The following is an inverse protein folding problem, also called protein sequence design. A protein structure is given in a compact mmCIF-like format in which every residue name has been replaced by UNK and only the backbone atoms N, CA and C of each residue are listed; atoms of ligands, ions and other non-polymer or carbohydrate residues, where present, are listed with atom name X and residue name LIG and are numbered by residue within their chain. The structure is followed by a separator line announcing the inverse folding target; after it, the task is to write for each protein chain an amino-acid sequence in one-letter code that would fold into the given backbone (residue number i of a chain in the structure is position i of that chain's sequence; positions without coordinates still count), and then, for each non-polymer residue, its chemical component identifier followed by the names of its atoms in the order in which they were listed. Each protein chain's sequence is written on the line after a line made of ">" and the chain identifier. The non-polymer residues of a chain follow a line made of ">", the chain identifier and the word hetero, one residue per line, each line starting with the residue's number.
data_IF_944512419766
#
_entry.id   IF_944512419766
#
_cell.length_a   1.000
_cell.length_b   1.000
_cell.length_c   1.000
_cell.angle_alpha   90.00
_cell.angle_beta   90.00
_cell.angle_gamma   90.00
#
_symmetry.space_group_name_H-M   'P 1'
#
loop_
_entity.id
_entity.type
_entity.pdbx_description
1 polymer ?
#
# COMPACT_ATOMS: atom_id res chain seq x y z
N UNK A 1 50.24 -6.53 -12.27
CA UNK A 1 49.83 -6.34 -10.69
C UNK A 1 48.37 -5.19 -11.42
N UNK A 2 48.63 -4.17 -12.24
CA UNK A 2 47.66 -3.71 -12.68
C UNK A 2 46.61 -4.57 -13.30
N UNK A 3 46.49 -5.70 -14.00
CA UNK A 3 45.29 -6.68 -14.19
C UNK A 3 44.64 -7.12 -13.10
N UNK A 4 45.59 -7.54 -11.70
CA UNK A 4 44.47 -7.97 -10.84
C UNK A 4 43.44 -6.74 -9.88
N UNK A 5 44.22 -5.25 -10.07
CA UNK A 5 43.25 -4.29 -9.75
C UNK A 5 42.04 -4.20 -10.13
N UNK A 6 42.08 -4.76 -11.58
CA UNK A 6 40.58 -4.25 -12.19
C UNK A 6 39.92 -5.11 -12.08
N UNK A 7 39.99 -6.81 -11.80
CA UNK A 7 39.60 -7.58 -11.12
C UNK A 7 38.46 -7.39 -9.96
N UNK A 8 39.21 -6.68 -9.13
CA UNK A 8 38.91 -6.45 -7.64
C UNK A 8 37.96 -5.02 -7.66
N UNK A 9 37.98 -4.11 -8.66
CA UNK A 9 36.71 -3.03 -8.94
C UNK A 9 35.51 -3.46 -9.46
N UNK A 10 35.70 -4.74 -9.82
CA UNK A 10 34.70 -5.76 -10.71
C UNK A 10 33.87 -6.20 -9.73
N UNK A 11 34.11 -6.33 -8.50
CA UNK A 11 33.73 -7.07 -6.77
C UNK A 11 33.10 -5.67 -6.34
N UNK A 12 33.52 -5.10 -6.29
CA UNK A 12 32.84 -3.59 -5.83
C UNK A 12 31.14 -4.51 -6.10
N UNK A 13 30.67 -4.88 -5.26
CA UNK A 13 29.15 -5.59 -5.37
C UNK A 13 28.57 -4.62 -5.42
N UNK A 14 27.17 -5.03 -6.67
CA UNK A 14 26.03 -4.01 -6.47
C UNK A 14 25.32 -4.53 -5.18
N UNK A 15 25.46 -3.40 -4.33
CA UNK A 15 25.01 -3.74 -2.69
C UNK A 15 23.28 -3.36 -3.35
N UNK A 16 22.81 -4.39 -2.76
CA UNK A 16 21.02 -4.04 -3.24
C UNK A 16 20.78 -3.06 -2.10
N UNK A 17 19.84 -1.90 -2.64
CA UNK A 17 19.70 -0.95 -1.39
C UNK A 17 17.78 -1.65 -0.82
N UNK A 18 18.15 -1.22 0.84
CA UNK A 18 17.20 -2.07 1.27
C UNK A 18 16.20 -1.02 1.69
N UNK A 19 15.17 -0.65 1.07
CA UNK A 19 13.69 0.00 1.95
C UNK A 19 13.23 -0.81 2.85
N UNK A 20 12.53 0.28 3.98
CA UNK A 20 11.57 -0.60 5.31
C UNK A 20 10.36 0.91 5.40
N UNK A 21 9.37 -0.14 5.19
CA UNK A 21 8.10 0.97 5.04
C UNK A 21 7.19 0.28 6.62
N UNK A 22 6.59 0.74 7.60
CA UNK A 22 6.59 2.36 7.49
C UNK A 22 8.27 2.84 8.07
N UNK A 23 9.03 2.30 8.63
CA UNK A 23 10.38 2.68 8.95
C UNK A 23 11.34 1.51 9.42
N UNK A 24 12.44 2.03 9.33
CA UNK A 24 13.71 1.30 9.69
C UNK A 24 13.46 0.67 11.37
N UNK A 25 13.68 2.08 12.03
CA UNK A 25 13.38 1.82 13.30
C UNK A 25 12.14 1.15 14.01
N UNK A 26 10.89 0.95 13.15
CA UNK A 26 9.41 0.30 13.36
C UNK A 26 10.24 -1.51 13.04
N UNK A 27 10.69 -1.44 11.95
CA UNK A 27 11.84 -2.95 11.76
C UNK A 27 12.53 -3.34 13.10
N UNK A 28 13.41 -2.81 13.70
CA UNK A 28 13.89 -2.66 14.63
C UNK A 28 13.94 -3.06 15.77
N UNK A 29 12.61 -2.45 16.15
CA UNK A 29 11.71 -2.79 17.60
C UNK A 29 10.96 -4.42 17.45
N UNK A 30 10.49 -4.41 15.89
CA UNK A 30 9.06 -5.29 16.22
C UNK A 30 9.59 -6.31 15.44
N UNK A 31 11.22 -6.67 15.06
CA UNK A 31 11.32 -7.98 14.63
C UNK A 31 10.55 -8.53 13.86
N UNK A 32 9.71 -7.87 12.52
CA UNK A 32 8.97 -8.29 11.70
C UNK A 32 9.22 -9.67 10.98
N UNK A 33 8.30 -10.59 10.82
CA UNK A 33 8.76 -12.29 9.85
C UNK A 33 8.50 -11.88 8.51
N UNK A 34 8.91 -12.35 7.68
CA UNK A 34 8.54 -12.47 6.27
C UNK A 34 7.57 -13.54 6.14
N UNK A 35 6.53 -13.04 5.13
CA UNK A 35 5.60 -14.07 4.32
C UNK A 35 5.87 -14.35 2.98
N UNK A 36 6.00 -15.63 2.92
CA UNK A 36 5.82 -15.95 1.51
C UNK A 36 4.72 -16.16 0.90
N UNK A 37 4.80 -15.00 0.09
CA UNK A 37 3.23 -14.92 -0.81
C UNK A 37 3.09 -15.36 -1.92
N UNK A 38 4.10 -15.80 -2.51
CA UNK A 38 4.28 -16.35 -3.65
C UNK A 38 3.19 -17.63 -4.40
N UNK A 39 2.70 -17.25 -5.36
CA UNK A 39 0.78 -18.01 -5.38
C UNK A 39 0.00 -17.80 -4.84
N UNK A 40 0.10 -17.29 -3.57
CA UNK A 40 -1.16 -16.87 -2.98
C UNK A 40 -2.05 -15.93 -3.33
N UNK A 41 -3.25 -15.82 -3.40
CA UNK A 41 -4.38 -14.57 -3.02
C UNK A 41 -4.72 -13.51 -2.48
N UNK A 42 -4.75 -12.98 -3.08
CA UNK A 42 -4.82 -11.37 -2.39
C UNK A 42 -5.53 -11.38 -0.79
N UNK A 43 -6.74 -12.75 -1.10
CA UNK A 43 -7.44 -12.94 0.26
C UNK A 43 -6.61 -13.74 0.93
N UNK A 44 -6.20 -14.65 0.41
CA UNK A 44 -5.14 -15.36 1.36
C UNK A 44 -4.31 -14.28 2.02
N UNK A 45 -3.00 -13.80 1.37
CA UNK A 45 -2.32 -12.94 1.68
C UNK A 45 -3.25 -11.96 2.97
N UNK A 46 -3.71 -11.38 2.83
CA UNK A 46 -4.71 -10.13 3.60
C UNK A 46 -5.21 -11.22 4.58
N UNK A 47 -5.91 -12.37 4.99
CA UNK A 47 -6.07 -13.22 6.02
C UNK A 47 -5.00 -13.80 6.80
N UNK A 48 -3.94 -13.82 6.25
CA UNK A 48 -2.56 -14.29 6.73
C UNK A 48 -1.76 -13.42 7.36
N UNK A 49 -1.70 -12.16 7.32
CA UNK A 49 -1.43 -10.69 7.46
C UNK A 49 -2.51 -10.23 9.05
N UNK A 50 -4.00 -10.66 8.92
CA UNK A 50 -4.69 -10.46 9.62
C UNK A 50 -4.71 -11.61 10.67
N UNK A 51 -4.68 -12.82 10.79
CA UNK A 51 -4.03 -13.78 11.87
C UNK A 51 -3.00 -13.40 12.64
N UNK A 52 -2.60 -13.14 11.73
CA UNK A 52 -0.70 -12.59 12.49
C UNK A 52 -0.82 -11.56 13.49
N UNK A 53 -1.86 -10.22 12.74
CA UNK A 53 -1.91 -9.08 13.89
C UNK A 53 -3.05 -10.37 15.18
N UNK A 54 -3.65 -10.73 15.01
CA UNK A 54 -4.50 -11.77 16.14
C UNK A 54 -3.53 -12.45 16.88
N UNK A 55 -2.31 -13.00 16.67
CA UNK A 55 -1.14 -13.53 17.27
C UNK A 55 0.11 -12.92 17.71
N UNK A 56 -0.31 -11.81 17.48
CA UNK A 56 0.78 -10.62 17.68
C UNK A 56 2.09 -10.56 17.11
N UNK A 57 2.14 -11.23 15.50
CA UNK A 57 2.97 -11.70 14.89
C UNK A 57 2.87 -10.50 13.81
N UNK A 58 4.08 -9.49 13.46
CA UNK A 58 4.28 -8.52 12.49
C UNK A 58 4.67 -9.80 11.43
N UNK A 59 4.12 -9.33 10.29
CA UNK A 59 4.32 -10.03 8.72
C UNK A 59 4.88 -8.67 8.40
N UNK A 60 5.95 -9.12 7.28
CA UNK A 60 5.91 -8.02 6.03
C UNK A 60 6.13 -8.73 4.68
N UNK A 61 6.18 -8.12 3.63
CA UNK A 61 6.28 -8.36 2.49
C UNK A 61 7.65 -7.80 1.98
N UNK A 62 8.13 -8.79 1.14
CA UNK A 62 9.30 -8.67 0.37
C UNK A 62 8.88 -8.46 -1.49
N UNK A 63 9.00 -7.22 -1.72
CA UNK A 63 9.50 -7.03 -2.96
C UNK A 63 10.69 -6.29 -3.47
N UNK A 64 11.03 -7.19 -4.26
CA UNK A 64 12.23 -7.28 -5.25
C UNK A 64 12.58 -6.75 -6.83
N UNK A 65 13.62 -5.53 -6.85
CA UNK A 65 14.31 -4.96 -8.55
C UNK A 65 15.19 -5.62 -8.03
N UNK A 66 16.22 -5.42 -9.60
CA UNK A 66 17.12 -5.69 -10.06
C UNK A 66 18.37 -5.37 -8.72
N UNK A 67 18.16 -3.99 -8.55
CA UNK A 67 19.25 -3.16 -7.72
C UNK A 67 18.77 -2.91 -5.89
N UNK A 68 17.40 -3.16 -5.54
CA UNK A 68 16.19 -2.71 -4.66
C UNK A 68 15.29 -3.48 -3.94
N UNK A 69 15.53 -3.62 -2.86
CA UNK A 69 14.11 -5.00 -1.70
C UNK A 69 13.66 -3.86 -1.28
N UNK A 70 12.62 -3.92 -1.07
CA UNK A 70 11.58 -3.13 0.10
C UNK A 70 10.64 -3.75 0.67
N UNK A 71 11.10 -3.80 1.76
CA UNK A 71 10.26 -4.65 3.10
C UNK A 71 8.75 -3.48 3.72
N UNK A 72 7.62 -4.42 3.19
CA UNK A 72 6.31 -3.85 3.84
C UNK A 72 6.20 -4.38 4.66
N UNK A 73 6.10 -3.54 5.89
CA UNK A 73 4.44 -4.10 7.04
C UNK A 73 3.52 -3.85 6.43
N UNK A 74 2.40 -4.30 6.25
CA UNK A 74 1.07 -3.92 5.65
C UNK A 74 0.09 -4.67 6.99
N UNK A 75 -0.83 -3.71 6.93
CA UNK A 75 -1.70 -4.13 8.05
C UNK A 75 -3.16 -4.91 6.97
N UNK A 76 -4.18 -5.50 8.39
CA UNK A 76 -5.41 -5.83 7.80
C UNK A 76 -6.05 -5.03 8.50
N UNK A 77 -7.74 -5.19 7.98
CA UNK A 77 -8.70 -4.84 9.25
C UNK A 77 -9.38 -5.54 10.00
N UNK A 78 -9.37 -5.79 11.21
CA UNK A 78 -9.21 -5.97 12.52
C UNK A 78 -11.02 -6.17 13.17
N UNK A 79 -11.66 -4.98 12.69
CA UNK A 79 -13.35 -4.92 13.50
C UNK A 79 -12.77 -3.59 14.07
N UNK A 80 -11.98 -3.06 14.04
CA UNK A 80 -11.58 -1.85 14.92
C UNK A 80 -12.50 -0.65 14.18
N UNK A 81 -12.46 0.89 15.44
CA UNK A 81 -13.37 1.83 15.08
C UNK A 81 -11.84 3.07 13.97
N UNK A 82 -12.25 2.65 12.75
CA UNK A 82 -11.38 3.66 12.44
C UNK A 82 -11.91 5.13 11.66
N UNK A 83 -11.29 5.88 11.47
CA UNK A 83 -12.05 7.12 11.03
C UNK A 83 -11.67 7.20 9.18
N UNK A 84 -13.09 6.75 8.29
CA UNK A 84 -12.43 6.52 6.84
C UNK A 84 -11.80 7.46 5.81
N UNK A 85 -11.87 8.83 6.83
CA UNK A 85 -11.47 9.65 6.18
C UNK A 85 -10.06 10.14 6.25
N UNK A 86 -9.12 9.33 6.87
CA UNK A 86 -7.58 8.74 7.12
C UNK A 86 -6.98 7.79 6.05
N UNK A 87 -8.06 7.18 5.38
CA UNK A 87 -7.75 5.96 4.49
C UNK A 87 -7.46 7.42 2.98
N UNK A 88 -6.05 7.16 2.19
CA UNK A 88 -6.69 7.08 0.72
C UNK A 88 -6.68 5.55 0.00
N UNK A 89 -7.80 5.78 -0.89
CA UNK A 89 -8.50 4.08 -1.34
C UNK A 89 -7.75 4.52 -2.54
N UNK A 90 -7.21 3.20 -2.99
CA UNK A 90 -7.41 2.81 -4.30
C UNK A 90 -7.53 1.27 -4.52
N UNK A 91 -8.41 1.22 -5.74
CA UNK A 91 -9.21 0.39 -5.91
C UNK A 91 -8.60 -0.12 -7.36
N UNK A 92 -8.04 -1.24 -7.69
CA UNK A 92 -7.27 -2.23 -9.00
C UNK A 92 -6.60 -1.08 -9.24
N UNK A 93 -6.70 -0.62 -10.30
CA UNK A 93 -5.81 0.50 -11.29
C UNK A 93 -6.25 2.22 -11.14
N UNK A 94 -7.03 2.07 -10.19
CA UNK A 94 -7.57 3.74 -9.80
C UNK A 94 -7.59 4.27 -8.22
N UNK A 95 -7.96 5.41 -7.90
CA UNK A 95 -8.36 6.08 -6.91
C UNK A 95 -9.43 6.09 -6.53
N UNK A 96 -9.79 5.64 -5.50
CA UNK A 96 -11.63 5.65 -5.39
C UNK A 96 -11.74 6.40 -4.18
N UNK A 97 -12.08 7.89 -4.52
CA UNK A 97 -12.68 9.18 -3.41
C UNK A 97 -13.49 9.00 -3.35
N UNK A 98 -14.14 9.93 -2.90
CA UNK A 98 -15.46 10.25 -1.87
C UNK A 98 -15.96 11.19 -3.44
N UNK A 99 -15.46 11.81 -3.56
CA UNK A 99 -15.82 12.96 -4.57
C UNK A 99 -15.57 12.70 -6.09
N UNK A 100 -15.01 11.07 -6.60
CA UNK A 100 -14.71 10.33 -7.68
C UNK A 100 -13.97 9.62 -7.99
N UNK A 101 -13.84 8.65 -9.03
CA UNK A 101 -12.63 7.91 -9.08
C UNK A 101 -11.39 8.62 -10.18
N UNK A 102 -10.35 8.21 -9.96
CA UNK A 102 -9.42 9.00 -10.33
C UNK A 102 -8.31 8.04 -11.17
N UNK A 103 -7.55 7.88 -12.17
CA UNK A 103 -6.87 7.51 -12.82
C UNK A 103 -5.31 7.37 -11.84
N UNK A 104 -4.78 6.18 -11.79
CA UNK A 104 -3.02 6.33 -10.93
C UNK A 104 -2.86 6.98 -11.01
N UNK A 105 -2.36 7.25 -12.50
CA UNK A 105 -1.36 8.34 -12.98
C UNK A 105 -1.07 9.54 -11.88
N UNK A 106 -2.50 9.98 -11.34
CA UNK A 106 -2.84 10.94 -10.60
C UNK A 106 -2.40 10.96 -8.75
N UNK A 107 -2.02 9.93 -8.65
CA UNK A 107 -1.54 9.44 -7.11
C UNK A 107 -0.59 10.36 -6.60
N UNK A 108 0.09 11.00 -6.95
CA UNK A 108 1.07 11.76 -6.28
C UNK A 108 0.72 12.69 -5.86
N UNK A 109 -0.51 13.90 -6.60
CA UNK A 109 -1.20 14.33 -6.32
C UNK A 109 -1.78 14.46 -5.06
N UNK A 110 -2.96 13.12 -5.05
CA UNK A 110 -3.68 12.70 -4.13
C UNK A 110 -2.85 12.41 -2.47
N UNK A 111 -1.53 11.43 -3.15
CA UNK A 111 -0.85 11.36 -1.77
C UNK A 111 -0.47 12.54 -0.95
N UNK A 112 0.09 13.82 -1.90
CA UNK A 112 0.37 15.23 -1.24
C UNK A 112 -0.60 16.01 -0.86
N UNK A 113 -2.19 15.92 -1.28
CA UNK A 113 -3.56 16.33 -0.22
C UNK A 113 -3.64 15.65 0.84
N UNK A 114 -3.51 14.13 0.60
CA UNK A 114 -4.02 13.17 1.84
C UNK A 114 -3.22 13.52 2.83
N UNK A 115 -1.83 13.81 2.86
CA UNK A 115 -0.71 13.74 3.82
C UNK A 115 -1.00 15.24 4.22
N UNK A 116 -1.29 16.07 3.65
CA UNK A 116 -0.65 17.87 4.02
C UNK A 116 -1.93 18.35 4.30
N UNK A 117 -3.06 17.78 4.24
CA UNK A 117 -5.02 18.16 4.70
C UNK A 117 -4.71 18.87 5.56
N UNK A 118 -4.33 18.48 7.03
CA UNK A 118 -4.21 19.04 8.12
C UNK A 118 -5.74 19.38 8.61
N UNK A 119 -6.79 18.35 8.27
CA UNK A 119 -8.23 18.78 8.48
C UNK A 119 -8.72 19.85 8.15
N UNK A 120 -8.09 20.02 7.01
CA UNK A 120 -8.59 21.53 5.86
C UNK A 120 -9.68 20.38 5.02
N UNK A 121 -10.32 19.79 4.27
CA UNK A 121 -10.76 19.22 3.69
C UNK A 121 -11.35 17.51 4.81
N UNK A 122 -13.02 17.68 4.18
CA UNK A 122 -13.24 16.54 5.08
C UNK A 122 -12.91 15.37 4.73
N UNK A 123 -12.78 15.28 3.23
CA UNK A 123 -12.44 13.95 2.58
C UNK A 123 -11.16 13.40 2.90
N UNK A 124 -10.06 14.16 3.06
CA UNK A 124 -8.82 13.61 3.41
C UNK A 124 -8.32 13.82 5.05
N UNK A 125 -7.00 13.37 4.94
CA UNK A 125 -6.36 12.69 6.53
C UNK A 125 -6.46 13.83 7.05
N UNK A 126 -7.09 13.97 8.49
CA UNK A 126 -6.96 14.89 9.77
C UNK A 126 -5.59 15.20 10.45
N UNK A 127 -4.93 14.41 9.99
CA UNK A 127 -2.91 14.81 10.06
C UNK A 127 -2.57 13.28 9.35
N UNK A 128 -1.40 13.43 9.17
CA UNK A 128 -0.01 13.10 8.49
C UNK A 128 0.20 11.68 9.35
N UNK A 129 -0.51 12.06 10.77
CA UNK A 129 0.70 10.87 11.98
C UNK A 129 -0.59 9.66 11.71
N UNK A 130 -1.83 10.32 11.14
CA UNK A 130 -3.37 8.94 11.54
C UNK A 130 -3.26 8.24 9.91
N UNK A 131 -3.04 9.16 8.70
CA UNK A 131 -3.21 8.65 7.59
C UNK A 131 -2.35 7.62 7.00
N UNK A 132 -2.92 6.70 6.27
CA UNK A 132 -2.45 5.47 5.53
C UNK A 132 -3.35 5.37 4.29
N UNK A 133 -2.53 4.46 3.39
CA UNK A 133 -3.22 3.99 1.70
C UNK A 133 -3.88 2.70 2.42
N UNK A 134 -5.05 2.47 1.73
CA UNK A 134 -5.49 1.19 1.71
C UNK A 134 -5.61 0.77 0.23
N UNK A 135 -5.06 -0.25 0.59
CA UNK A 135 -4.97 -1.05 -1.28
C UNK A 135 -6.24 -2.29 -1.54
N UNK A 136 -7.57 -1.92 -2.35
CA UNK A 136 -8.48 -2.67 -2.31
C UNK A 136 -8.50 -3.71 -3.81
N UNK A 137 -7.98 -4.42 -3.87
CA UNK A 137 -8.06 -5.60 -4.89
C UNK A 137 -9.28 -6.72 -4.58
N UNK A 138 -9.39 -7.14 -5.96
CA UNK A 138 -10.35 -8.48 -6.27
C UNK A 138 -9.57 -9.52 -4.99
N UNK A 139 -10.86 -10.52 -4.46
CA UNK A 139 -10.20 -11.72 -3.88
C UNK A 139 -9.24 -12.13 -4.27
N UNK A 140 -9.48 -12.61 -5.63
CA UNK A 140 -8.78 -14.08 -6.32
C UNK A 140 -8.14 -13.31 -7.36
N UNK A 141 -7.27 -12.04 -7.00
CA UNK A 141 -6.16 -11.34 -7.38
C UNK A 141 -4.38 -11.92 -7.07
N UNK A 142 -3.85 -11.87 -7.99
CA UNK A 142 -2.54 -12.61 -7.50
C UNK A 142 -1.41 -11.87 -6.47
N UNK A 143 -0.94 -12.79 -5.97
CA UNK A 143 0.17 -11.77 -5.27
C UNK A 143 1.27 -10.92 -6.35
N UNK A 144 1.26 -11.33 -7.68
CA UNK A 144 2.11 -10.76 -8.79
C UNK A 144 1.24 -9.52 -8.80
N UNK A 145 0.43 -9.21 -8.62
CA UNK A 145 -0.31 -7.79 -8.94
C UNK A 145 -0.58 -7.13 -7.41
N UNK A 146 -0.88 -8.06 -6.76
CA UNK A 146 -0.12 -7.05 -5.23
C UNK A 146 1.04 -6.12 -5.48
N UNK A 147 2.10 -7.24 -6.03
CA UNK A 147 3.67 -6.99 -5.42
C UNK A 147 3.40 -5.80 -6.44
N UNK A 148 2.94 -5.41 -7.48
CA UNK A 148 3.19 -4.19 -8.49
C UNK A 148 2.44 -3.28 -8.23
N UNK A 149 1.48 -3.36 -7.62
CA UNK A 149 0.27 -2.22 -6.97
C UNK A 149 1.55 -1.84 -5.78
N UNK A 150 1.62 -2.23 -4.90
CA UNK A 150 2.69 -1.94 -3.89
C UNK A 150 3.54 -1.04 -4.22
N UNK A 151 4.46 -1.68 -5.16
CA UNK A 151 5.59 -1.05 -5.75
C UNK A 151 5.47 0.27 -6.57
N UNK A 152 4.00 0.67 -7.11
CA UNK A 152 4.23 1.25 -7.73
C UNK A 152 3.56 2.78 -6.78
N UNK A 153 2.71 2.42 -5.92
CA UNK A 153 2.65 3.17 -4.60
C UNK A 153 3.95 3.60 -3.65
N UNK A 154 4.94 2.83 -3.67
CA UNK A 154 5.80 2.83 -2.83
C UNK A 154 6.70 4.10 -3.93
N UNK A 155 7.04 3.74 -4.84
CA UNK A 155 8.08 4.62 -5.71
C UNK A 155 7.17 5.79 -5.89
N UNK A 156 5.76 5.69 -5.95
CA UNK A 156 5.22 7.31 -6.43
C UNK A 156 5.12 8.25 -4.68
N UNK A 157 5.21 7.64 -3.94
CA UNK A 157 5.21 8.10 -2.30
C UNK A 157 6.83 8.88 -2.59
N UNK A 158 7.64 7.71 -3.16
CA UNK A 158 9.46 8.56 -2.25
C UNK A 158 8.98 9.44 -3.27
N UNK A 159 8.41 9.52 -4.63
CA UNK A 159 9.20 10.68 -5.68
C UNK A 159 8.18 11.89 -5.37
N UNK A 160 7.06 11.82 -4.46
CA UNK A 160 6.00 12.96 -3.97
C UNK A 160 6.78 13.70 -2.92
N UNK A 161 6.91 15.01 -3.33
CA UNK A 161 7.21 15.80 -2.74
C UNK A 161 6.23 16.54 -1.74
N UNK A 162 6.30 15.64 -0.56
CA UNK A 162 5.27 16.15 0.86
C UNK A 162 5.59 16.91 1.82
N UNK A 163 5.25 18.05 2.50
CA UNK A 163 5.69 18.28 3.93
C UNK A 163 5.62 17.60 5.15
N UNK A 164 6.76 17.87 5.39
CA UNK A 164 7.11 16.54 6.54
C UNK A 164 6.89 15.24 6.36
N UNK A 165 7.60 14.99 5.51
CA UNK A 165 7.73 13.02 4.66
C UNK A 165 8.50 12.86 5.59
N UNK A 166 9.68 13.05 6.20
CA UNK A 166 10.42 12.73 7.10
C UNK A 166 9.86 11.96 9.03
N UNK A 167 8.60 12.65 9.16
CA UNK A 167 7.53 12.28 10.05
C UNK A 167 6.50 11.49 9.72
N UNK A 168 6.86 10.59 8.46
CA UNK A 168 5.31 10.28 8.52
C UNK A 168 5.54 9.03 8.08
N UNK A 169 4.73 8.13 9.27
CA UNK A 169 4.70 6.42 9.09
C UNK A 169 3.62 6.52 8.01
N UNK A 170 4.69 5.42 6.39
CA UNK A 170 4.01 5.21 5.41
C UNK A 170 3.26 3.31 5.29
N UNK A 171 1.95 3.98 6.59
CA UNK A 171 1.16 2.66 6.10
C UNK A 171 0.41 2.29 5.64
N UNK A 172 0.18 1.44 5.24
CA UNK A 172 -0.31 0.50 3.77
C UNK A 172 -1.62 -0.92 4.53
N UNK A 173 -2.63 -0.60 4.25
CA UNK A 173 -4.20 -1.34 4.62
C UNK A 173 -3.92 -2.32 3.58
N UNK A 174 -4.13 -3.83 3.44
CA UNK A 174 -4.79 -4.39 2.60
C UNK A 174 -6.08 -4.99 3.18
N UNK A 175 -6.87 -4.48 1.91
CA UNK A 175 -9.02 -5.08 2.50
C UNK A 175 -9.28 -5.65 0.49
N UNK A 176 -10.17 -6.32 0.73
CA UNK A 176 -10.78 -6.69 -0.36
C UNK A 176 -12.18 -6.65 0.41
N UNK A 177 -13.14 -6.61 -0.70
CA UNK A 177 -14.85 -6.60 -0.53
C UNK A 177 -15.53 -8.06 -0.07
N UNK A 178 -15.78 -7.88 1.46
CA UNK A 178 -16.26 -8.94 2.01
C UNK A 178 -17.64 -9.22 1.69
N UNK A 179 -18.77 -8.85 1.02
CA UNK A 179 -19.58 -8.52 0.18
C UNK A 179 -19.67 -9.06 -1.35
N UNK A 180 -19.67 -9.82 -2.04
CA UNK A 180 -20.04 -9.53 -3.30
C UNK A 180 -20.90 -8.62 -3.68
N UNK A 181 -20.06 -7.56 -4.60
CA UNK A 181 -20.76 -6.32 -5.24
C UNK A 181 -21.97 -6.97 -5.62
N UNK A 182 -22.86 -6.53 -4.78
CA UNK A 182 -24.66 -6.97 -5.42
C UNK A 182 -24.67 -6.19 -6.99
N UNK A 183 -24.93 -6.69 -7.69
CA UNK A 183 -25.24 -5.63 -9.17
C UNK A 183 -26.50 -4.99 -8.89
N UNK A 184 -26.44 -3.83 -8.82
CA UNK A 184 -27.80 -3.23 -8.20
C UNK A 184 -28.51 -2.91 -9.38
N UNK A 185 -29.89 -3.35 -9.10
CA UNK A 185 -30.98 -3.49 -10.06
C UNK A 185 -30.88 -2.69 -11.07
N UNK A 186 -31.07 -2.28 -12.12
CA UNK A 186 -31.93 -1.61 -13.22
C UNK A 186 -32.64 -0.57 -12.85
N UNK A 187 -32.30 0.59 -12.75
CA UNK A 187 -33.71 1.64 -12.48
C UNK A 187 -34.90 0.68 -13.43
N UNK A 188 -36.13 1.16 -12.31
CA UNK A 188 -37.07 0.80 -12.81
C UNK A 188 -37.69 1.78 -14.30
N UNK A 189 -38.08 0.72 -15.44
CA UNK A 189 -38.73 1.76 -16.05
C UNK A 189 -39.35 3.09 -16.30
N UNK A 190 -38.82 4.17 -16.34
CA UNK A 190 -40.24 5.46 -16.22
C UNK A 190 -40.69 5.33 -17.20
N UNK A 191 -42.25 5.15 -16.40
CA UNK A 191 -43.50 5.50 -17.01
C UNK A 191 -43.56 6.94 -17.59
N UNK A 192 -43.54 7.03 -18.96
CA UNK A 192 -44.14 8.17 -19.49
C UNK A 192 -45.60 7.86 -19.42
N UNK A 193 -46.31 8.86 -18.38
CA UNK A 193 -47.71 9.68 -18.16
C UNK A 193 -47.79 9.50 -19.85
N UNK A 194 -48.34 8.87 -20.47
CA UNK A 194 -49.85 9.78 -21.79
C UNK A 194 -50.48 10.36 -21.51
#
# INVERSE_FOLDING_TARGET
>A
MKKVLILLLIFSACKKEVYYYPSKDFFDKNNPQEIIIDDLSFQEITDSIRNGLYDDKKLFLKIEESNKTYNVISFADTGGYRRERNGLHIRNDSLDLINGKYPLKDLSKYLKLHYENNNKEYFYASSHKWAYVVLNLERKESSKKLKELLLEVIKTYNETNINFKDSIQFNILLEYPLKGVFPTPPPPPIEIED
#
